data_IF_510726567762
#
_entry.id   IF_510726567762
#
_cell.length_a   1.000
_cell.length_b   1.000
_cell.length_c   1.000
_cell.angle_alpha   90.00
_cell.angle_beta   90.00
_cell.angle_gamma   90.00
#
_symmetry.space_group_name_H-M   'P 1'
#
loop_
_entity.id
_entity.type
_entity.pdbx_description
1 polymer ?
#
# COMPACT_ATOMS: atom_id res chain seq x y z
N UNK A 1 -36.91 -5.92 -4.83
CA UNK A 1 -35.50 -5.76 -5.06
C UNK A 1 -34.88 -4.14 -5.63
N UNK A 2 -34.45 -3.33 -4.98
CA UNK A 2 -34.30 -1.78 -5.58
C UNK A 2 -33.49 -1.57 -6.53
N UNK A 3 -32.66 -1.40 -8.25
CA UNK A 3 -32.50 -1.71 -8.66
C UNK A 3 -31.75 -0.17 -8.43
N UNK A 4 -31.82 1.12 -8.36
CA UNK A 4 -31.50 1.87 -7.89
C UNK A 4 -30.71 2.28 -6.74
N UNK A 5 -30.78 1.51 -5.85
CA UNK A 5 -30.01 1.18 -4.77
C UNK A 5 -28.84 0.30 -4.98
N UNK A 6 -28.78 -0.75 -5.83
CA UNK A 6 -27.75 -1.76 -6.38
C UNK A 6 -26.75 -1.08 -7.35
N UNK A 7 -27.18 0.21 -8.43
CA UNK A 7 -26.71 0.60 -9.12
C UNK A 7 -25.79 2.15 -8.31
N UNK A 8 -26.46 2.22 -7.60
CA UNK A 8 -25.72 3.08 -6.59
C UNK A 8 -24.51 2.56 -5.91
N UNK A 9 -24.87 1.50 -4.85
CA UNK A 9 -23.92 0.87 -4.32
C UNK A 9 -22.50 0.36 -5.09
N UNK A 10 -22.98 -0.30 -6.30
CA UNK A 10 -21.36 -0.92 -7.39
C UNK A 10 -21.13 1.01 -7.54
N UNK A 11 -22.05 1.75 -8.12
CA UNK A 11 -20.78 2.88 -8.46
C UNK A 11 -20.18 3.87 -7.11
N UNK A 12 -20.83 3.37 -6.22
CA UNK A 12 -19.62 3.94 -4.80
C UNK A 12 -18.66 2.65 -4.26
N UNK A 13 -18.20 1.46 -4.52
CA UNK A 13 -17.69 0.71 -4.30
C UNK A 13 -16.49 0.83 -5.50
N UNK A 14 -17.31 1.31 -7.22
CA UNK A 14 -15.77 1.66 -8.45
C UNK A 14 -15.28 2.69 -7.34
N UNK A 15 -15.96 3.94 -7.04
CA UNK A 15 -15.26 5.12 -6.81
C UNK A 15 -14.62 4.83 -5.32
N UNK A 16 -14.68 4.08 -4.20
CA UNK A 16 -13.87 3.29 -3.26
C UNK A 16 -12.81 2.76 -3.48
N UNK A 17 -13.12 1.76 -4.45
CA UNK A 17 -11.54 0.94 -5.10
C UNK A 17 -10.85 1.59 -5.79
N UNK A 18 -11.01 2.82 -6.78
CA UNK A 18 -10.07 3.91 -7.31
C UNK A 18 -9.24 4.76 -6.50
N UNK A 19 -10.31 5.45 -5.08
CA UNK A 19 -9.56 6.40 -4.29
C UNK A 19 -8.37 5.30 -3.14
N UNK A 20 -8.96 4.03 -2.65
CA UNK A 20 -8.02 3.60 -1.97
C UNK A 20 -6.98 3.04 -2.84
N UNK A 21 -6.98 2.65 -4.24
CA UNK A 21 -5.92 2.25 -5.05
C UNK A 21 -4.64 3.46 -5.03
N UNK A 22 -5.01 4.73 -5.35
CA UNK A 22 -4.68 6.27 -5.52
C UNK A 22 -3.41 6.50 -4.11
N UNK A 23 -4.62 5.81 -2.56
CA UNK A 23 -4.17 6.50 -1.52
C UNK A 23 -2.59 5.34 -1.08
N UNK A 24 -2.98 3.85 -1.59
CA UNK A 24 -1.91 2.62 -2.24
C UNK A 24 -0.81 3.35 -2.64
N UNK A 25 -0.86 4.05 -3.94
CA UNK A 25 0.39 3.97 -4.98
C UNK A 25 0.97 5.37 -4.32
N UNK A 26 0.45 6.36 -3.30
CA UNK A 26 0.93 7.35 -2.89
C UNK A 26 1.73 7.26 -1.87
N UNK A 27 1.37 5.69 -0.68
CA UNK A 27 1.97 5.33 -0.02
C UNK A 27 3.28 5.09 -0.35
N UNK A 28 3.44 4.02 -1.50
CA UNK A 28 4.70 3.06 -2.25
C UNK A 28 5.46 4.64 -2.95
N UNK A 29 4.84 5.71 -3.11
CA UNK A 29 5.82 6.45 -3.10
C UNK A 29 6.51 7.40 -2.15
N UNK A 30 5.94 7.40 -0.93
CA UNK A 30 6.49 7.61 0.16
C UNK A 30 7.51 6.22 0.68
N UNK A 31 7.06 5.43 0.53
CA UNK A 31 8.18 4.23 0.74
C UNK A 31 9.22 4.08 0.04
N UNK A 32 9.07 3.99 -1.33
CA UNK A 32 10.73 4.25 -2.30
C UNK A 32 11.19 5.94 -2.36
N UNK A 33 10.94 6.66 -1.88
CA UNK A 33 11.56 7.91 -1.64
C UNK A 33 12.52 7.75 -0.18
N UNK A 34 11.84 6.95 0.83
CA UNK A 34 12.67 6.63 1.91
C UNK A 34 13.91 5.28 1.58
N UNK A 35 13.53 4.74 0.92
CA UNK A 35 14.27 3.84 0.39
C UNK A 35 15.80 4.18 -0.44
N UNK A 36 15.44 5.37 -1.22
CA UNK A 36 15.99 5.95 -1.91
C UNK A 36 17.24 6.94 -0.68
N UNK A 37 16.37 7.31 -0.28
CA UNK A 37 17.40 8.64 0.50
C UNK A 37 17.89 7.55 2.14
N UNK A 38 17.26 6.56 2.76
CA UNK A 38 18.24 6.14 3.66
C UNK A 38 18.55 4.81 3.50
N UNK A 39 17.81 4.36 3.27
CA UNK A 39 18.20 2.41 2.85
C UNK A 39 19.13 2.37 2.03
N UNK A 40 19.38 2.54 1.41
CA UNK A 40 20.36 2.71 0.40
C UNK A 40 21.81 3.00 1.04
N UNK A 41 21.52 4.65 1.90
CA UNK A 41 22.71 4.90 2.41
C UNK A 41 23.24 4.04 3.55
N UNK A 42 22.02 3.01 3.97
CA UNK A 42 22.36 1.47 4.85
C UNK A 42 22.95 0.81 4.23
N UNK A 43 22.95 0.46 3.50
CA UNK A 43 23.71 -0.86 2.96
C UNK A 43 24.29 -0.46 1.40
N UNK A 44 25.58 0.73 1.91
CA UNK A 44 25.83 1.29 0.49
C UNK A 44 26.86 0.28 -0.69
N UNK A 45 26.54 -0.89 0.08
CA UNK A 45 27.67 -1.80 -1.20
C UNK A 45 26.31 -2.86 -1.50
N UNK A 46 25.33 -2.61 -1.39
CA UNK A 46 24.37 -3.89 -1.58
C UNK A 46 23.66 -3.12 -2.78
N UNK A 47 23.00 -3.93 -3.48
CA UNK A 47 21.85 -3.30 -4.95
C UNK A 47 20.57 -3.37 -3.47
N UNK A 48 19.99 -2.34 -3.11
CA UNK A 48 18.60 -2.51 -2.35
C UNK A 48 17.41 -1.89 -3.43
N UNK A 49 16.56 -2.23 -3.79
CA UNK A 49 15.19 -2.19 -4.31
C UNK A 49 14.04 -2.51 -3.55
N UNK A 50 13.10 -1.19 -3.41
CA UNK A 50 12.10 -1.35 -3.12
C UNK A 50 10.58 -2.18 -3.97
N UNK A 51 9.85 -2.85 -3.57
CA UNK A 51 8.89 -3.80 -3.79
C UNK A 51 7.76 -3.31 -3.16
N UNK A 52 6.77 -3.20 -4.10
CA UNK A 52 4.94 -2.50 -3.71
C UNK A 52 4.68 -3.55 -3.76
N UNK A 53 4.19 -4.02 -2.34
CA UNK A 53 2.49 -5.16 -2.51
C UNK A 53 1.86 -4.29 -1.37
N UNK A 54 0.78 -4.19 -1.73
CA UNK A 54 -0.50 -3.39 -1.26
C UNK A 54 -0.66 -4.66 0.16
N UNK A 55 -0.85 -5.68 0.34
CA UNK A 55 -0.79 -6.11 1.63
C UNK A 55 0.01 -6.00 2.93
N UNK A 56 1.44 -5.81 2.56
CA UNK A 56 2.21 -4.80 3.45
C UNK A 56 2.03 -4.05 4.29
N UNK A 57 1.73 -2.86 2.63
CA UNK A 57 1.22 -1.51 3.20
C UNK A 57 0.06 -1.62 4.37
N UNK A 58 -0.82 -2.71 3.89
CA UNK A 58 -2.35 -2.75 4.77
C UNK A 58 -1.83 -2.85 5.64
N UNK A 59 -0.82 -3.83 6.43
CA UNK A 59 -0.46 -4.02 7.40
C UNK A 59 0.71 -3.18 8.21
N UNK A 60 1.12 -2.31 7.44
CA UNK A 60 1.90 -1.43 8.25
C UNK A 60 3.14 -1.67 7.91
N UNK A 61 3.72 -2.24 6.64
CA UNK A 61 5.35 -2.94 6.12
C UNK A 61 5.37 -2.11 4.96
N UNK A 62 6.68 -2.20 4.58
CA UNK A 62 6.60 -2.37 2.56
C UNK A 62 8.46 -3.32 2.86
N UNK A 63 8.47 -4.03 1.72
CA UNK A 63 8.93 -5.00 1.74
C UNK A 63 10.37 -4.55 0.68
N UNK A 64 11.30 -4.50 1.28
CA UNK A 64 12.99 -4.13 0.14
C UNK A 64 13.49 -5.26 -0.17
N UNK A 65 14.04 -5.57 -1.33
CA UNK A 65 15.04 -6.93 -1.71
C UNK A 65 16.49 -5.44 -1.67
N UNK A 66 17.40 -6.57 -0.86
CA UNK A 66 18.86 -6.27 -0.80
C UNK A 66 19.47 -7.56 -1.07
N UNK A 67 20.77 -7.61 -1.91
CA UNK A 67 21.27 -8.04 -3.00
C UNK A 67 22.89 -8.04 -2.67
N UNK A 68 23.33 -8.81 -1.78
CA UNK A 68 24.76 -9.27 -1.02
C UNK A 68 25.72 -10.06 -1.54
N UNK A 69 24.86 -10.33 -3.04
CA UNK A 69 25.76 -11.58 -3.71
C UNK A 69 24.64 -12.53 -4.22
N UNK A 70 23.09 -12.86 -2.98
CA UNK A 70 22.32 -13.38 -2.54
C UNK A 70 21.15 -12.27 -2.27
N UNK A 71 19.56 -12.94 -3.35
CA UNK A 71 18.89 -11.81 -2.68
C UNK A 71 17.99 -11.77 -1.59
N UNK A 72 17.76 -10.88 -0.38
CA UNK A 72 16.96 -11.29 0.77
C UNK A 72 16.30 -10.17 0.77
N UNK A 73 15.06 -10.73 0.67
CA UNK A 73 13.97 -9.62 1.59
C UNK A 73 13.40 -9.24 3.00
N UNK A 74 13.86 -8.38 2.96
CA UNK A 74 13.41 -7.24 4.51
C UNK A 74 12.38 -6.85 4.43
N UNK A 75 11.20 -6.90 5.62
CA UNK A 75 10.36 -6.35 5.99
C UNK A 75 10.55 -4.37 6.68
N UNK A 76 10.25 -3.82 6.52
CA UNK A 76 10.49 -2.80 6.73
C UNK A 76 9.28 -2.53 7.43
N UNK A 77 9.17 -1.74 8.60
CA UNK A 77 7.61 -1.31 9.45
C UNK A 77 7.66 0.47 9.01
N UNK A 78 6.63 1.05 8.51
CA UNK A 78 6.16 1.99 8.22
C UNK A 78 6.44 2.93 9.68
N UNK A 79 6.30 2.65 10.23
CA UNK A 79 6.52 2.86 11.98
C UNK A 79 7.62 3.63 12.09
N UNK A 80 9.23 2.84 12.10
CA UNK A 80 10.38 2.76 11.93
C UNK A 80 10.56 3.57 11.24
N UNK A 81 10.43 4.21 9.96
CA UNK A 81 10.39 5.01 8.93
C UNK A 81 9.90 6.52 9.50
N UNK A 82 9.09 6.99 10.15
CA UNK A 82 8.33 7.69 10.26
C UNK A 82 6.94 8.41 9.13
N UNK A 83 6.82 7.17 8.41
CA UNK A 83 5.53 7.09 7.62
C UNK A 83 4.22 6.68 8.28
N UNK A 84 3.42 7.37 8.53
CA UNK A 84 2.34 7.21 8.08
C UNK A 84 1.36 5.66 8.05
N UNK A 85 0.72 5.14 8.72
CA UNK A 85 0.07 3.74 7.98
C UNK A 85 -1.15 4.62 6.94
N UNK A 86 -1.30 3.75 6.14
CA UNK A 86 -2.62 4.47 4.92
C UNK A 86 -3.86 4.04 5.66
N UNK A 87 -4.30 4.82 5.46
CA UNK A 87 -6.10 4.88 5.51
C UNK A 87 -6.76 4.72 4.74
N UNK A 88 -7.07 3.87 4.34
CA UNK A 88 -8.29 3.24 3.37
C UNK A 88 -9.34 3.24 4.05
N UNK A 89 -10.33 4.02 2.59
CA UNK A 89 -11.94 4.31 2.88
C UNK A 89 -12.27 2.64 2.82
N UNK A 90 -13.77 2.76 3.82
CA UNK A 90 -14.61 1.57 3.79
C UNK A 90 -15.62 1.21 2.76
N UNK A 91 -15.77 0.28 2.46
CA UNK A 91 -17.07 0.32 1.04
C UNK A 91 -18.22 0.53 1.69
N UNK A 92 -19.13 0.72 1.13
CA UNK A 92 -20.37 1.04 1.35
C UNK A 92 -21.23 0.06 1.80
N UNK A 93 -22.15 -0.23 2.73
CA UNK A 93 -22.99 -1.31 2.97
C UNK A 93 -23.96 -1.65 2.16
N UNK A 94 -24.24 -2.73 1.93
CA UNK A 94 -24.66 -3.41 0.66
C UNK A 94 -26.10 -3.23 1.09
N UNK A 95 -27.10 -3.00 -0.33
CA UNK A 95 -28.46 -2.76 0.30
C UNK A 95 -29.23 -4.10 0.15
N UNK A 96 -30.28 -3.72 1.14
CA UNK A 96 -31.19 -5.65 1.34
C UNK A 96 -31.88 -5.79 0.49
N UNK A 97 -31.87 -7.00 0.40
CA UNK A 97 -32.48 -8.16 -0.68
C UNK A 97 -33.80 -8.18 -0.59
N UNK A 98 -34.81 -7.14 -1.27
CA UNK A 98 -36.17 -7.68 -0.97
C UNK A 98 -37.35 -6.82 -2.20
#
# INVERSE_FOLDING_TARGET
>A
MNKDAWYQYFTECEAVTKRNAELVEEKFKECEAYTEKVLKKKYPECGVVFTGHVDAIKAGYFTIWIDTGSVTHKNIKLEDCGIKPVELYDYPIRPDYF
#
